data_IF_482690168793
#
_entry.id   IF_482690168793
#
_cell.length_a   1.000
_cell.length_b   1.000
_cell.length_c   1.000
_cell.angle_alpha   90.00
_cell.angle_beta   90.00
_cell.angle_gamma   90.00
#
_symmetry.space_group_name_H-M   'P 1'
#
loop_
_entity.id
_entity.type
_entity.pdbx_description
1 polymer ?
#
# COMPACT_ATOMS: atom_id res chain seq x y z
N UNK A 1 -19.32 38.85 -7.53
CA UNK A 1 -17.50 38.93 -6.54
C UNK A 1 -16.86 39.69 -7.35
N UNK A 2 -15.74 40.75 -6.76
CA UNK A 2 -14.84 41.08 -6.95
C UNK A 2 -13.21 40.19 -7.59
N UNK A 3 -13.29 40.31 -8.98
CA UNK A 3 -11.58 39.51 -8.72
C UNK A 3 -10.71 39.20 -8.22
N UNK A 4 -10.19 38.97 -7.68
CA UNK A 4 -9.05 38.60 -6.58
C UNK A 4 -8.08 38.71 -7.11
N UNK A 5 -7.48 40.34 -7.04
CA UNK A 5 -5.72 40.32 -7.37
C UNK A 5 -4.67 39.95 -6.58
N UNK A 6 -3.66 39.16 -6.88
CA UNK A 6 -2.78 38.57 -6.18
C UNK A 6 -0.92 39.07 -6.82
N UNK A 7 -0.57 39.20 -5.77
CA UNK A 7 0.63 39.64 -6.28
C UNK A 7 2.01 39.05 -6.61
N UNK A 8 2.69 39.35 -7.34
CA UNK A 8 3.72 38.41 -8.27
C UNK A 8 4.14 37.54 -6.99
N UNK A 9 4.35 38.27 -5.57
CA UNK A 9 5.20 37.21 -4.44
C UNK A 9 4.04 36.17 -4.04
N UNK A 10 2.71 36.73 -3.86
CA UNK A 10 1.91 35.59 -3.60
C UNK A 10 1.92 34.17 -4.22
N UNK A 11 1.61 34.87 -6.19
CA UNK A 11 1.65 33.77 -6.68
C UNK A 11 2.90 32.93 -6.76
N UNK A 12 4.25 33.24 -6.39
CA UNK A 12 5.40 32.78 -6.10
C UNK A 12 5.45 31.45 -4.81
N UNK A 13 4.58 32.20 -4.35
CA UNK A 13 4.12 31.14 -2.69
C UNK A 13 3.64 30.13 -3.19
N UNK A 14 2.25 30.91 -4.11
CA UNK A 14 1.33 29.09 -3.90
C UNK A 14 2.32 28.48 -5.01
N UNK A 15 2.75 28.79 -5.94
CA UNK A 15 3.56 27.88 -6.74
C UNK A 15 4.44 26.93 -6.25
N UNK A 16 5.34 27.07 -4.91
CA UNK A 16 6.22 26.58 -4.05
C UNK A 16 5.73 25.94 -3.10
N UNK A 17 4.19 26.08 -2.71
CA UNK A 17 3.14 25.11 -2.13
C UNK A 17 2.19 24.64 -2.47
N UNK A 18 2.11 24.22 -3.61
CA UNK A 18 1.88 23.02 -4.47
C UNK A 18 0.40 22.87 -3.96
N UNK A 19 -0.30 21.81 -3.83
CA UNK A 19 -1.51 21.31 -3.17
C UNK A 19 -1.73 21.77 -1.58
N UNK A 20 -0.68 22.37 -0.94
CA UNK A 20 -0.78 22.79 0.06
C UNK A 20 -1.37 24.13 0.65
N UNK A 21 -2.15 24.48 1.21
CA UNK A 21 -2.55 25.57 1.78
C UNK A 21 -2.78 25.95 3.06
N UNK A 22 -3.12 27.12 3.55
CA UNK A 22 -2.86 27.45 5.05
C UNK A 22 -3.96 26.78 5.97
N UNK A 23 -4.95 26.12 4.95
CA UNK A 23 -6.06 25.35 5.40
C UNK A 23 -5.97 24.08 6.16
N UNK A 24 -4.33 23.52 5.75
CA UNK A 24 -4.11 21.92 5.61
C UNK A 24 -3.05 22.07 7.42
N UNK A 25 -4.16 21.24 7.73
CA UNK A 25 -3.89 20.69 9.21
C UNK A 25 -2.62 19.74 9.97
N UNK A 26 -2.46 18.90 8.84
CA UNK A 26 -1.37 18.28 9.23
C UNK A 26 0.35 18.57 8.68
N UNK A 27 1.10 17.56 9.33
CA UNK A 27 2.54 17.78 9.19
C UNK A 27 3.03 17.11 7.93
N UNK A 28 3.29 17.85 6.84
CA UNK A 28 3.56 17.08 5.62
C UNK A 28 4.83 16.50 5.65
N UNK A 29 5.77 16.89 5.85
CA UNK A 29 6.93 16.11 6.94
C UNK A 29 6.68 14.71 6.80
N UNK A 30 5.99 14.72 8.08
CA UNK A 30 5.50 13.31 8.68
C UNK A 30 4.45 12.37 7.98
N UNK A 31 3.50 13.00 7.06
CA UNK A 31 2.72 12.55 6.06
C UNK A 31 3.48 12.23 5.24
N UNK A 32 4.27 12.93 4.56
CA UNK A 32 5.17 12.21 2.93
C UNK A 32 6.10 10.50 3.79
N UNK A 33 6.75 10.88 5.26
CA UNK A 33 7.38 9.65 5.90
C UNK A 33 6.47 8.72 6.08
N UNK A 34 5.42 8.95 6.41
CA UNK A 34 4.59 7.26 6.42
C UNK A 34 4.30 7.31 5.34
N UNK A 35 3.73 7.97 4.16
CA UNK A 35 3.57 7.65 2.98
C UNK A 35 4.83 6.71 2.24
N UNK A 36 5.58 6.82 2.35
CA UNK A 36 6.61 6.12 1.66
C UNK A 36 7.22 5.22 2.09
N UNK A 37 6.85 4.94 3.27
CA UNK A 37 6.91 3.31 4.14
C UNK A 37 5.92 2.43 3.95
N UNK A 38 4.19 3.01 3.65
CA UNK A 38 3.52 2.77 2.90
C UNK A 38 3.49 2.22 1.78
N UNK A 39 4.52 3.22 0.86
CA UNK A 39 4.55 2.75 -0.46
C UNK A 39 5.38 1.41 -0.87
N UNK A 40 6.56 1.87 0.18
CA UNK A 40 7.53 0.47 0.29
C UNK A 40 6.67 -0.88 0.48
N UNK A 41 6.17 -1.12 1.13
CA UNK A 41 5.56 -2.41 1.85
C UNK A 41 4.78 -2.49 0.74
N UNK A 42 3.69 -1.71 -0.45
CA UNK A 42 3.03 -1.96 -1.65
C UNK A 42 4.13 -2.56 -2.41
N UNK A 43 5.24 -1.58 -3.01
CA UNK A 43 6.51 -2.41 -3.58
C UNK A 43 6.66 -4.05 -3.24
N UNK A 44 6.83 -4.61 -2.40
CA UNK A 44 7.49 -5.71 -1.74
C UNK A 44 6.41 -6.25 -1.44
N UNK A 45 5.27 -5.90 -1.15
CA UNK A 45 4.31 -7.00 -1.67
C UNK A 45 3.74 -7.44 -2.77
N UNK A 46 4.05 -6.41 -4.18
CA UNK A 46 3.71 -6.46 -6.15
C UNK A 46 4.98 -7.62 -5.85
N UNK A 47 6.25 -7.41 -5.13
CA UNK A 47 7.02 -8.35 -5.61
C UNK A 47 7.04 -9.93 -4.70
N UNK A 48 6.26 -10.24 -3.69
CA UNK A 48 6.27 -11.44 -3.02
C UNK A 48 4.53 -12.21 -3.80
N UNK A 49 4.19 -11.21 -4.24
CA UNK A 49 2.52 -11.60 -4.85
C UNK A 49 2.82 -12.29 -6.56
N UNK A 50 4.09 -11.56 -7.01
CA UNK A 50 4.42 -11.95 -8.16
C UNK A 50 5.65 -13.38 -8.20
N UNK A 51 5.99 -13.38 -7.17
CA UNK A 51 7.01 -14.54 -7.24
C UNK A 51 6.10 -15.72 -6.46
N UNK A 52 4.94 -15.86 -5.55
CA UNK A 52 4.18 -16.29 -5.30
C UNK A 52 3.57 -17.04 -6.72
N UNK A 53 2.73 -16.31 -6.88
CA UNK A 53 2.25 -16.34 -8.54
C UNK A 53 3.39 -17.38 -9.80
N UNK A 54 4.60 -16.83 -9.37
CA UNK A 54 5.24 -18.11 -10.60
C UNK A 54 5.54 -19.25 -10.06
N UNK A 55 5.11 -19.24 -8.44
CA UNK A 55 5.61 -20.76 -7.79
C UNK A 55 4.28 -21.24 -7.78
N UNK A 56 2.88 -20.57 -7.98
CA UNK A 56 1.87 -21.35 -7.74
C UNK A 56 1.03 -22.37 -8.74
N UNK A 57 2.17 -23.45 -8.55
CA UNK A 57 1.60 -24.77 -9.67
C UNK A 57 0.95 -25.51 -9.10
N UNK A 58 -0.73 -25.98 -9.14
CA UNK A 58 -1.26 -27.06 -8.62
C UNK A 58 -2.39 -27.02 -9.54
N UNK A 59 -2.66 -28.40 -9.88
CA UNK A 59 -4.43 -29.15 -10.34
C UNK A 59 -5.36 -28.59 -9.26
N UNK A 60 -4.86 -28.61 -8.15
CA UNK A 60 -6.13 -28.73 -7.00
C UNK A 60 -6.57 -26.68 -6.45
N UNK A 61 -5.66 -25.89 -7.37
CA UNK A 61 -5.88 -24.62 -7.23
C UNK A 61 -5.60 -23.92 -8.17
N UNK A 62 -6.18 -24.12 -9.29
CA UNK A 62 -5.60 -23.72 -10.62
C UNK A 62 -5.82 -22.01 -11.15
N UNK A 63 -6.84 -21.57 -10.31
CA UNK A 63 -7.06 -19.84 -10.21
C UNK A 63 -6.70 -18.81 -9.32
N UNK A 64 -5.38 -20.07 -7.69
CA UNK A 64 -4.61 -19.01 -7.21
C UNK A 64 -3.99 -18.23 -7.61
N UNK A 65 -2.97 -18.89 -8.84
CA UNK A 65 -2.25 -17.91 -9.68
C UNK A 65 -2.25 -16.49 -10.40
N UNK A 66 -3.28 -16.81 -11.04
CA UNK A 66 -4.42 -15.49 -11.18
C UNK A 66 -4.30 -14.81 -10.17
N UNK A 67 -5.25 -15.25 -8.85
CA UNK A 67 -5.47 -14.28 -7.67
C UNK A 67 -4.54 -13.83 -7.53
N UNK A 68 -3.38 -14.32 -7.28
CA UNK A 68 -1.91 -13.59 -6.79
C UNK A 68 -1.55 -12.75 -7.79
N UNK A 69 -1.35 -12.93 -9.31
CA UNK A 69 -1.41 -11.92 -10.39
C UNK A 69 -2.45 -10.82 -10.38
N UNK A 70 -3.38 -10.81 -9.93
CA UNK A 70 -4.36 -9.69 -9.47
C UNK A 70 -4.17 -8.87 -7.98
N UNK A 71 -4.10 -9.59 -7.26
CA UNK A 71 -3.03 -9.08 -6.11
C UNK A 71 -1.82 -8.14 -6.29
N UNK A 72 -0.90 -8.50 -6.99
CA UNK A 72 0.12 -7.81 -6.99
C UNK A 72 0.09 -6.52 -8.23
N UNK A 73 -0.93 -6.64 -9.48
CA UNK A 73 -1.36 -6.14 -10.15
C UNK A 73 -2.05 -4.66 -9.35
N UNK A 74 -2.51 -4.69 -8.11
CA UNK A 74 -3.48 -3.57 -7.23
C UNK A 74 -2.48 -3.32 -6.31
N UNK A 75 -1.62 -3.90 -5.45
CA UNK A 75 -0.23 -3.34 -4.71
C UNK A 75 0.50 -2.36 -5.67
N UNK A 76 0.77 -2.77 -6.87
CA UNK A 76 1.54 -1.74 -7.95
C UNK A 76 0.61 -0.95 -8.06
N UNK A 77 -0.42 -0.79 -8.48
CA UNK A 77 -1.47 0.23 -8.07
C UNK A 77 -1.31 1.45 -6.95
N UNK A 78 -1.22 1.03 -5.98
CA UNK A 78 -1.07 1.25 -4.71
C UNK A 78 -0.04 2.09 -4.43
N UNK A 79 0.76 1.67 -4.71
CA UNK A 79 2.53 2.37 -4.58
C UNK A 79 2.31 3.25 -5.52
N UNK A 80 1.68 3.49 -6.76
CA UNK A 80 1.71 4.56 -7.66
C UNK A 80 0.55 5.60 -6.84
N UNK A 81 -0.27 5.43 -6.54
CA UNK A 81 -1.00 6.34 -6.00
C UNK A 81 -0.82 7.11 -4.70
N UNK A 82 -0.01 6.78 -3.86
CA UNK A 82 1.35 6.47 -2.64
C UNK A 82 1.78 7.64 -3.26
N UNK A 83 2.77 7.48 -4.04
CA UNK A 83 4.04 8.07 -4.77
C UNK A 83 3.54 9.33 -5.62
N UNK A 84 2.14 9.77 -6.29
CA UNK A 84 1.27 10.87 -6.68
C UNK A 84 1.07 11.73 -5.54
N UNK A 85 0.63 11.21 -4.30
CA UNK A 85 0.29 11.90 -3.05
C UNK A 85 1.57 12.38 -2.58
N UNK A 86 2.32 11.58 -2.26
CA UNK A 86 3.51 12.44 -1.94
C UNK A 86 4.19 13.41 -2.65
N UNK A 87 4.29 13.28 -4.14
CA UNK A 87 4.25 14.40 -5.28
C UNK A 87 3.56 15.75 -5.04
N UNK A 88 2.24 15.87 -4.47
CA UNK A 88 1.37 16.68 -4.35
C UNK A 88 1.64 17.14 -3.40
N UNK A 89 2.72 16.49 -2.01
CA UNK A 89 2.58 17.19 -0.78
C UNK A 89 4.05 17.72 -1.05
N UNK A 90 5.00 17.64 -1.92
CA UNK A 90 5.96 18.70 -2.43
C UNK A 90 7.17 17.16 -1.75
N UNK A 91 6.55 16.23 -1.55
CA UNK A 91 7.67 15.25 -1.24
C UNK A 91 8.45 14.53 -2.45
N UNK A 92 9.12 13.45 -2.52
CA UNK A 92 9.86 12.95 -3.55
C UNK A 92 9.77 11.27 -2.93
N UNK A 93 9.25 10.55 -3.75
CA UNK A 93 9.05 9.18 -3.53
C UNK A 93 10.20 8.55 -3.25
N UNK A 94 10.57 7.58 -2.46
CA UNK A 94 11.63 6.60 -2.60
C UNK A 94 11.65 5.81 -3.59
N UNK A 95 12.63 5.55 -4.51
CA UNK A 95 13.01 4.69 -5.54
C UNK A 95 14.32 3.64 -5.48
N UNK A 96 15.29 3.99 -4.66
CA UNK A 96 16.38 3.03 -4.45
C UNK A 96 15.93 1.70 -3.52
N UNK A 97 15.94 0.45 -4.72
CA UNK A 97 15.74 -0.99 -3.69
C UNK A 97 16.33 -0.90 -2.54
N UNK A 98 17.10 -0.48 -2.08
CA UNK A 98 17.84 -0.56 -0.53
C UNK A 98 16.81 0.01 0.15
N UNK A 99 16.66 1.63 -0.12
CA UNK A 99 16.05 2.10 0.61
C UNK A 99 14.53 1.80 1.30
N UNK A 100 13.61 0.73 -0.26
CA UNK A 100 12.41 0.16 -0.45
C UNK A 100 12.42 -0.71 0.80
N UNK A 101 13.60 -1.74 0.85
CA UNK A 101 14.11 -2.78 1.87
C UNK A 101 14.10 -2.70 2.78
N UNK A 102 14.79 -1.15 3.53
CA UNK A 102 14.50 -0.67 4.54
C UNK A 102 13.24 -0.45 5.22
N UNK A 103 12.42 0.40 4.47
CA UNK A 103 11.42 0.70 5.13
C UNK A 103 10.39 -0.03 4.89
N UNK A 104 10.21 -0.55 4.08
CA UNK A 104 9.26 -2.00 3.71
C UNK A 104 8.61 -3.21 5.02
N UNK A 105 7.24 -3.20 5.37
CA UNK A 105 7.09 -4.33 6.39
C UNK A 105 7.24 -5.47 5.38
N UNK A 106 8.04 -6.65 6.12
CA UNK A 106 8.15 -7.54 5.33
C UNK A 106 7.61 -8.80 6.39
N UNK A 107 6.94 -10.14 5.50
CA UNK A 107 6.31 -11.02 6.13
C UNK A 107 7.07 -12.18 5.37
N UNK A 108 8.03 -13.49 6.04
CA UNK A 108 8.33 -14.40 5.17
C UNK A 108 9.41 -15.04 5.98
N UNK A 109 9.01 -16.54 6.08
CA UNK A 109 10.24 -17.11 6.17
C UNK A 109 10.44 -18.00 4.98
N UNK A 110 11.62 -17.97 4.11
CA UNK A 110 12.43 -18.55 3.19
C UNK A 110 12.38 -19.44 3.22
N UNK A 111 12.16 -20.67 3.78
CA UNK A 111 12.28 -22.08 3.58
C UNK A 111 13.26 -22.42 2.57
N UNK A 112 14.63 -23.28 2.72
CA UNK A 112 15.72 -23.44 1.75
C UNK A 112 14.92 -24.63 0.51
N UNK A 113 13.80 -24.77 0.73
CA UNK A 113 13.03 -25.66 -0.45
C UNK A 113 11.63 -24.93 -1.37
N UNK A 114 11.70 -23.62 -0.86
CA UNK A 114 10.50 -22.90 -1.23
C UNK A 114 9.46 -22.97 -0.37
N UNK A 115 8.31 -22.26 -0.28
CA UNK A 115 7.24 -22.37 0.12
C UNK A 115 6.43 -23.22 -0.17
N UNK A 116 5.07 -24.09 0.38
CA UNK A 116 4.22 -24.89 0.06
C UNK A 116 2.90 -23.30 -0.68
N UNK A 117 2.09 -24.00 -1.23
CA UNK A 117 1.30 -22.75 -1.34
C UNK A 117 0.02 -22.62 -0.38
N UNK A 118 0.18 -23.67 1.00
CA UNK A 118 -0.40 -23.20 1.85
C UNK A 118 0.56 -22.06 2.64
N UNK A 119 1.16 -22.08 2.56
CA UNK A 119 2.30 -20.79 3.16
C UNK A 119 3.16 -20.02 2.57
N UNK A 120 2.16 -20.16 1.06
CA UNK A 120 2.43 -18.47 0.23
C UNK A 120 0.96 -17.80 0.80
N UNK A 121 0.18 -18.67 0.74
CA UNK A 121 -1.26 -17.61 1.09
C UNK A 121 -1.51 -17.37 3.34
N UNK A 122 -0.60 -17.89 3.46
CA UNK A 122 -0.67 -17.46 5.04
C UNK A 122 0.71 -16.46 5.06
N UNK A 123 1.44 -16.33 4.40
CA UNK A 123 2.75 -15.54 3.94
C UNK A 123 2.37 -13.69 3.58
N UNK A 124 1.36 -14.07 2.47
CA UNK A 124 0.34 -12.87 2.04
C UNK A 124 -0.92 -12.47 2.88
N UNK A 125 -1.17 -13.14 3.24
CA UNK A 125 -2.64 -13.18 4.46
C UNK A 125 -1.78 -11.89 5.50
N UNK A 126 -0.18 -12.49 5.87
CA UNK A 126 0.22 -12.01 7.10
C UNK A 126 0.49 -10.42 6.94
N UNK A 127 1.15 -10.40 5.69
CA UNK A 127 1.58 -9.08 5.34
C UNK A 127 0.06 -8.01 4.87
N UNK A 128 -0.49 -8.68 4.37
CA UNK A 128 -2.57 -7.88 3.97
C UNK A 128 -2.67 -7.18 5.41
N UNK A 129 -2.66 -8.37 6.77
CA UNK A 129 -3.00 -7.57 8.15
C UNK A 129 -1.99 -6.90 8.66
N UNK A 130 -0.46 -6.61 8.48
CA UNK A 130 0.27 -5.51 8.80
C UNK A 130 -0.27 -4.53 8.03
N UNK A 131 -0.49 -4.41 6.58
CA UNK A 131 -0.95 -2.92 5.97
C UNK A 131 -2.24 -2.64 6.07
N UNK A 132 -3.41 -3.77 6.83
CA UNK A 132 -4.40 -2.89 7.01
C UNK A 132 -4.33 -2.38 8.77
N UNK A 133 -3.30 -2.69 9.43
CA UNK A 133 -2.92 -2.63 10.87
C UNK A 133 -2.38 -0.64 10.39
N UNK A 134 -1.72 -0.53 9.58
CA UNK A 134 -0.91 0.19 9.54
C UNK A 134 -1.62 1.47 8.70
N UNK A 135 -2.67 1.19 7.60
CA UNK A 135 -3.37 2.10 7.14
C UNK A 135 -4.22 2.72 8.44
N UNK A 136 -4.90 1.76 8.75
CA UNK A 136 -5.88 1.89 9.88
C UNK A 136 -5.48 2.88 10.98
N UNK A 137 -3.63 2.98 11.57
CA UNK A 137 -3.14 3.58 12.91
C UNK A 137 -3.17 5.24 11.55
N UNK A 138 -2.48 5.05 10.26
CA UNK A 138 -2.21 6.11 9.57
C UNK A 138 -3.76 7.25 9.35
N UNK A 139 -4.96 6.80 8.82
CA UNK A 139 -6.15 7.16 8.72
C UNK A 139 -6.72 8.21 10.12
N UNK A 140 -6.33 6.95 11.23
CA UNK A 140 -6.53 8.01 12.51
C UNK A 140 -6.02 9.11 13.06
N UNK A 141 -4.64 8.96 13.07
CA UNK A 141 -3.45 9.89 12.98
C UNK A 141 -4.11 11.34 12.25
N UNK A 142 -4.33 10.62 10.82
CA UNK A 142 -4.68 12.42 10.13
C UNK A 142 -5.94 12.57 10.67
N UNK A 143 -6.80 12.28 11.11
CA UNK A 143 -7.84 12.82 11.33
C UNK A 143 -8.97 13.38 10.09
N UNK A 144 -8.75 14.65 10.66
CA UNK A 144 -9.30 15.55 9.42
C UNK A 144 -8.18 16.74 9.43
N UNK A 145 -7.12 16.69 9.35
CA UNK A 145 -6.09 17.31 9.24
C UNK A 145 -5.21 17.17 7.56
N UNK A 146 -5.80 15.74 7.18
CA UNK A 146 -5.39 15.40 5.66
C UNK A 146 -6.24 15.07 5.13
N UNK A 147 -7.96 15.71 4.57
CA UNK A 147 -9.19 14.96 4.10
C UNK A 147 -8.51 13.99 2.83
N UNK A 148 -7.76 14.72 1.90
CA UNK A 148 -7.07 13.84 0.96
C UNK A 148 -6.69 12.93 1.07
N UNK A 149 -5.41 12.83 1.41
CA UNK A 149 -4.53 11.55 1.54
C UNK A 149 -5.25 10.68 3.06
N UNK A 150 -6.15 11.06 3.93
CA UNK A 150 -6.96 10.31 4.40
C UNK A 150 -8.37 9.05 3.50
N UNK A 151 -8.72 10.17 2.78
CA UNK A 151 -9.83 9.30 1.85
C UNK A 151 -8.65 8.40 0.78
N UNK A 152 -7.58 8.42 0.32
CA UNK A 152 -6.98 7.98 -0.53
C UNK A 152 -6.38 6.66 0.39
N UNK A 153 -6.12 6.79 1.29
CA UNK A 153 -5.62 5.45 2.20
C UNK A 153 -7.11 4.48 2.75
N UNK A 154 -8.25 5.22 3.04
CA UNK A 154 -9.59 4.36 2.85
C UNK A 154 -9.73 3.53 1.91
N UNK A 155 -9.66 4.31 0.71
CA UNK A 155 -9.92 3.52 -0.78
C UNK A 155 -8.68 2.40 -0.75
N UNK A 156 -7.85 2.55 -0.55
CA UNK A 156 -6.84 1.29 -0.50
C UNK A 156 -6.80 0.47 0.68
N UNK A 157 -7.20 0.63 1.93
CA UNK A 157 -7.40 0.01 3.40
C UNK A 157 -8.30 -0.96 2.93
N UNK A 158 -9.42 -0.83 1.73
CA UNK A 158 -11.01 -1.57 1.72
C UNK A 158 -10.51 -2.23 0.54
N UNK A 159 -9.34 -2.06 -0.23
CA UNK A 159 -8.48 -3.44 -0.98
C UNK A 159 -8.34 -4.13 0.09
N UNK A 160 -6.92 -4.08 0.77
CA UNK A 160 -6.32 -4.57 1.48
C UNK A 160 -7.32 -5.70 2.16
N UNK A 161 -8.04 -4.93 3.30
CA UNK A 161 -9.46 -5.69 3.95
C UNK A 161 -9.92 -6.91 2.90
N UNK A 162 -10.17 -6.66 1.84
CA UNK A 162 -10.45 -7.76 0.91
C UNK A 162 -9.59 -8.87 0.57
N UNK A 163 -8.06 -8.27 0.04
CA UNK A 163 -7.55 -9.40 0.04
C UNK A 163 -6.83 -10.26 1.06
N UNK A 164 -7.01 -9.44 2.14
CA UNK A 164 -6.94 -10.45 3.82
C UNK A 164 -8.44 -11.23 3.88
N UNK A 165 -9.52 -10.83 3.36
CA UNK A 165 -10.90 -11.60 3.51
C UNK A 165 -10.56 -13.10 3.04
N UNK A 166 -10.11 -13.01 1.11
CA UNK A 166 -9.95 -13.74 -0.21
C UNK A 166 -9.06 -15.03 0.74
N UNK A 167 -7.80 -14.58 0.85
CA UNK A 167 -6.93 -15.56 1.82
C UNK A 167 -7.27 -15.99 2.60
N UNK A 168 -7.92 -15.09 3.71
CA UNK A 168 -8.01 -16.47 4.98
C UNK A 168 -9.76 -16.90 4.66
N UNK A 169 -9.93 -17.03 3.58
CA UNK A 169 -11.17 -18.15 3.06
C UNK A 169 -10.80 -19.46 1.99
N UNK A 170 -9.86 -19.62 1.65
CA UNK A 170 -9.18 -20.16 0.99
C UNK A 170 -8.22 -21.06 1.92
N UNK A 171 -7.63 -20.34 3.54
CA UNK A 171 -7.06 -21.34 4.56
C UNK A 171 -8.30 -22.13 4.86
N UNK A 172 -9.66 -21.32 5.24
CA UNK A 172 -10.64 -21.91 5.79
C UNK A 172 -11.16 -23.50 5.03
N UNK A 173 -11.15 -22.94 3.66
CA UNK A 173 -11.91 -23.91 2.88
C UNK A 173 -11.27 -25.33 2.81
N UNK A 174 -9.47 -25.04 2.71
CA UNK A 174 -8.51 -26.27 2.63
C UNK A 174 -8.45 -26.96 3.97
N UNK A 175 -9.33 -26.35 4.75
CA UNK A 175 -9.18 -27.55 6.07
C UNK A 175 -10.16 -28.32 6.09
N UNK A 176 -11.03 -28.43 5.23
CA UNK A 176 -12.76 -28.67 5.30
C UNK A 176 -12.46 -30.21 4.46
N UNK A 177 -11.57 -30.14 3.16
CA UNK A 177 -11.11 -31.30 2.59
C UNK A 177 -9.71 -32.37 4.16
N UNK A 178 -10.75 -32.88 4.77
CA UNK A 178 -10.01 -34.17 5.44
C UNK A 178 -10.63 -35.31 4.53
N UNK A 179 -9.67 -36.07 4.05
CA UNK A 179 -9.78 -37.47 3.51
C UNK A 179 -10.94 -38.26 4.21
#
# INVERSE_FOLDING_TARGET
>A
MSPQTYTAKAVQQAIAQGAITEAYQADPQQVIQELNRLRATEVTSYLQYKQHAYMAVSLFAPGLKDDFEAHATLELQHADLLGQRIQQLGGVPIYSPVDIAAQAATVGVHPEQGPTLREMIIENLMLERQQVAAYTTLVRELGEGDPTTRRLLLEILADTERHASELADYLKNTSEVRP
#
